data_IF_002514669483
#
_entry.id   IF_002514669483
#
_cell.length_a   1.000
_cell.length_b   1.000
_cell.length_c   1.000
_cell.angle_alpha   90.00
_cell.angle_beta   90.00
_cell.angle_gamma   90.00
#
_symmetry.space_group_name_H-M   'P 1'
#
loop_
_entity.id
_entity.type
_entity.pdbx_description
1 polymer ?
#
# COMPACT_ATOMS: atom_id res chain seq x y z
N UNK A 1 15.48 26.10 -32.82
CA UNK A 1 14.46 25.86 -31.76
C UNK A 1 14.33 25.94 -30.68
N UNK A 2 15.00 26.48 -30.14
CA UNK A 2 15.84 25.78 -28.50
C UNK A 2 14.57 26.26 -27.70
N UNK A 3 14.07 24.81 -27.20
CA UNK A 3 13.11 24.80 -26.22
C UNK A 3 13.54 25.62 -24.49
N UNK A 4 13.13 26.39 -24.57
CA UNK A 4 13.53 27.06 -22.93
C UNK A 4 12.95 26.24 -22.29
N UNK A 5 13.33 25.03 -21.56
CA UNK A 5 12.71 24.13 -20.21
C UNK A 5 12.06 25.44 -19.28
N UNK A 6 11.30 25.62 -18.88
CA UNK A 6 10.89 26.46 -18.05
C UNK A 6 11.15 26.50 -16.69
N UNK A 7 11.78 27.31 -16.26
CA UNK A 7 12.74 27.61 -14.82
C UNK A 7 11.51 26.51 -13.88
N UNK A 8 10.28 26.32 -14.04
CA UNK A 8 9.93 25.36 -12.90
C UNK A 8 10.00 24.25 -13.02
N UNK A 9 10.36 23.38 -14.25
CA UNK A 9 10.34 22.33 -14.28
C UNK A 9 11.63 21.59 -13.17
N UNK A 10 12.28 22.33 -13.11
CA UNK A 10 13.84 21.92 -12.20
C UNK A 10 13.26 21.92 -11.05
N UNK A 11 12.40 22.79 -10.30
CA UNK A 11 11.84 23.22 -9.19
C UNK A 11 10.76 22.11 -8.96
N UNK A 12 10.01 21.84 -9.81
CA UNK A 12 8.81 20.41 -9.66
C UNK A 12 9.59 18.95 -9.92
N UNK A 13 10.50 18.71 -10.48
CA UNK A 13 11.35 17.71 -10.44
C UNK A 13 12.29 17.67 -9.45
N UNK A 14 13.15 18.46 -8.41
CA UNK A 14 13.72 18.76 -7.45
C UNK A 14 12.59 18.64 -6.32
N UNK A 15 11.18 18.98 -5.92
CA UNK A 15 10.49 18.19 -4.96
C UNK A 15 9.55 17.00 -5.35
N UNK A 16 9.68 16.34 -6.44
CA UNK A 16 9.57 14.56 -6.79
C UNK A 16 10.24 14.16 -6.69
N UNK A 17 11.82 14.53 -7.20
CA UNK A 17 12.93 13.65 -6.51
C UNK A 17 12.99 13.58 -4.54
N UNK A 18 12.94 14.83 -3.99
CA UNK A 18 13.16 14.96 -2.76
C UNK A 18 11.79 14.30 -1.80
N UNK A 19 10.80 14.26 -2.26
CA UNK A 19 9.51 13.49 -2.17
C UNK A 19 9.66 11.76 -2.17
N UNK A 20 10.67 11.54 -3.38
CA UNK A 20 10.88 9.88 -3.25
C UNK A 20 12.00 9.40 -2.69
N UNK A 21 12.59 10.58 -2.23
CA UNK A 21 13.79 9.94 -1.26
C UNK A 21 13.41 10.03 0.18
N UNK A 22 12.25 10.94 0.67
CA UNK A 22 11.70 10.87 1.82
C UNK A 22 10.72 9.71 1.92
N UNK A 23 9.61 9.03 0.46
CA UNK A 23 9.18 7.87 0.62
C UNK A 23 10.04 6.70 0.60
N UNK A 24 11.40 6.66 0.26
CA UNK A 24 12.72 5.65 0.27
C UNK A 24 13.13 5.56 1.49
N UNK A 25 13.33 6.50 2.16
CA UNK A 25 13.93 6.36 3.60
C UNK A 25 12.83 5.98 4.60
N UNK A 26 11.30 6.45 4.43
CA UNK A 26 10.49 6.07 5.43
C UNK A 26 10.10 4.34 5.16
N UNK A 27 10.05 3.68 3.81
CA UNK A 27 9.83 2.66 3.55
C UNK A 27 11.27 1.80 4.03
N UNK A 28 12.57 2.06 4.31
CA UNK A 28 13.11 1.62 4.77
C UNK A 28 13.35 1.08 6.25
N UNK A 29 12.57 2.80 7.17
CA UNK A 29 12.73 2.66 8.34
C UNK A 29 11.48 1.39 8.64
N UNK A 30 10.35 1.51 8.35
CA UNK A 30 9.34 0.32 8.37
C UNK A 30 10.00 -0.69 8.33
N UNK A 31 10.34 -1.19 7.01
CA UNK A 31 10.72 -2.53 6.65
C UNK A 31 11.59 -3.07 7.80
N UNK A 32 13.04 -2.27 8.27
CA UNK A 32 13.68 -2.78 9.81
C UNK A 32 12.30 -2.76 11.02
N UNK A 33 11.52 -1.83 11.02
CA UNK A 33 10.11 -2.25 12.25
C UNK A 33 9.49 -3.13 11.70
N UNK A 34 9.34 -3.72 10.74
CA UNK A 34 8.20 -4.73 10.53
C UNK A 34 9.08 -6.32 10.59
N UNK A 35 10.16 -6.34 10.23
CA UNK A 35 11.19 -7.34 10.60
C UNK A 35 11.35 -7.62 12.20
N UNK A 36 11.92 -6.69 12.61
CA UNK A 36 11.77 -6.74 14.22
C UNK A 36 9.83 -7.38 15.03
N UNK A 37 8.95 -6.98 14.70
CA UNK A 37 7.99 -6.73 15.36
C UNK A 37 7.14 -7.99 14.50
N UNK A 38 7.31 -9.23 13.43
CA UNK A 38 6.82 -9.57 12.84
C UNK A 38 4.96 -8.79 12.20
N UNK A 39 4.69 -7.85 12.65
CA UNK A 39 3.62 -7.14 12.18
C UNK A 39 3.88 -6.37 10.50
N UNK A 40 3.60 -6.82 9.64
CA UNK A 40 3.80 -6.41 8.29
C UNK A 40 2.83 -5.10 8.27
N UNK A 41 1.60 -4.64 8.83
CA UNK A 41 0.94 -3.56 9.09
C UNK A 41 1.23 -2.89 10.74
N UNK A 42 1.53 -1.76 10.36
CA UNK A 42 1.68 -1.06 12.38
C UNK A 42 -0.03 -0.21 12.39
N UNK A 43 -0.93 -0.14 11.38
CA UNK A 43 -2.29 0.38 11.44
C UNK A 43 -2.99 -0.82 11.09
N UNK A 44 -4.04 -0.32 12.41
CA UNK A 44 -5.37 -1.45 11.76
C UNK A 44 -6.49 -1.33 10.72
N UNK A 45 -6.41 -0.28 10.43
CA UNK A 45 -7.15 0.01 8.99
C UNK A 45 -6.22 -0.25 7.74
N UNK A 46 -5.07 -0.33 7.79
CA UNK A 46 -4.23 -1.47 6.49
C UNK A 46 -4.66 -2.99 6.82
N UNK A 47 -4.32 -3.47 7.60
CA UNK A 47 -4.36 -4.51 7.90
C UNK A 47 -5.67 -5.19 7.53
N UNK A 48 -6.74 -4.66 8.05
CA UNK A 48 -7.90 -4.91 7.62
C UNK A 48 -8.21 -4.77 5.93
N UNK A 49 -8.24 -4.07 5.51
CA UNK A 49 -8.06 -3.83 3.66
C UNK A 49 -6.47 -5.03 3.28
N UNK A 50 -5.66 -5.07 3.91
CA UNK A 50 -5.50 -6.08 3.52
C UNK A 50 -6.07 -7.38 3.72
N UNK A 51 -6.38 -7.79 4.52
CA UNK A 51 -7.39 -8.75 5.18
C UNK A 51 -8.89 -9.42 4.14
N UNK A 52 -9.24 -8.22 3.60
CA UNK A 52 -10.44 -8.34 2.41
C UNK A 52 -9.73 -8.17 1.16
N UNK A 53 -8.38 -7.66 1.07
CA UNK A 53 -8.19 -8.04 -0.42
C UNK A 53 -7.24 -9.70 -0.78
N UNK A 54 -7.23 -10.02 0.20
CA UNK A 54 -6.49 -11.52 1.02
C UNK A 54 -7.97 -12.67 0.72
N UNK A 55 -9.04 -12.68 0.85
CA UNK A 55 -10.18 -12.81 1.03
C UNK A 55 -10.92 -13.08 -0.41
N UNK A 56 -10.61 -11.37 -0.93
CA UNK A 56 -11.22 -11.26 -2.50
C UNK A 56 -9.74 -12.26 -3.16
N UNK A 57 -8.71 -12.45 -3.31
CA UNK A 57 -7.92 -12.82 -3.99
C UNK A 57 -7.97 -14.47 -3.80
N UNK A 58 -8.77 -15.03 -2.80
CA UNK A 58 -8.96 -16.77 -2.32
C UNK A 58 -9.99 -16.79 -2.94
N UNK A 59 -11.42 -15.90 -3.32
CA UNK A 59 -12.43 -16.39 -3.55
C UNK A 59 -13.30 -16.67 -2.25
N UNK A 60 -12.61 -16.06 -1.13
CA UNK A 60 -13.35 -16.19 0.28
C UNK A 60 -14.35 -15.15 0.65
N UNK A 61 -15.52 -15.41 1.44
CA UNK A 61 -16.33 -14.07 1.72
C UNK A 61 -15.69 -13.07 2.10
N UNK A 62 -16.36 -11.99 1.57
CA UNK A 62 -15.43 -10.39 1.95
C UNK A 62 -16.07 -9.99 3.24
N UNK A 63 -15.51 -10.21 4.77
CA UNK A 63 -15.81 -10.10 5.67
C UNK A 63 -14.47 -9.77 6.41
N UNK A 64 -14.45 -8.80 7.17
CA UNK A 64 -13.74 -8.37 8.50
C UNK A 64 -13.86 -8.36 9.56
N UNK A 65 -13.50 -9.49 10.84
CA UNK A 65 -14.12 -9.65 12.02
C UNK A 65 -15.24 -10.38 12.16
N UNK A 66 -16.40 -10.19 12.60
CA UNK A 66 -17.58 -11.15 12.90
C UNK A 66 -18.34 -11.12 11.71
N UNK A 67 -19.16 -11.84 11.35
CA UNK A 67 -19.94 -12.50 10.36
C UNK A 67 -21.27 -10.90 10.28
N UNK A 68 -21.20 -9.94 10.99
CA UNK A 68 -22.02 -8.89 10.98
C UNK A 68 -21.34 -7.85 10.16
N UNK A 69 -20.42 -8.19 9.56
CA UNK A 69 -19.09 -6.77 9.31
C UNK A 69 -18.70 -7.14 7.95
N UNK A 70 -19.56 -7.79 7.17
CA UNK A 70 -19.96 -8.41 5.57
C UNK A 70 -19.93 -6.66 4.31
N UNK A 71 -19.88 -5.33 5.22
CA UNK A 71 -19.87 -3.97 4.78
C UNK A 71 -19.03 -3.36 5.22
N UNK A 72 -17.67 -3.88 5.85
CA UNK A 72 -16.72 -2.97 6.79
C UNK A 72 -15.92 -1.77 5.76
N UNK A 73 -15.35 -1.98 4.24
CA UNK A 73 -15.23 -0.66 3.47
C UNK A 73 -15.65 -1.06 2.21
N UNK A 74 -15.45 0.17 1.31
CA UNK A 74 -16.02 0.08 0.02
C UNK A 74 -14.27 -1.08 -0.61
N UNK A 75 -15.09 -1.78 -2.04
CA UNK A 75 -14.15 -3.02 -2.66
C UNK A 75 -12.89 -2.81 -3.59
N UNK A 76 -13.40 -1.15 -4.11
CA UNK A 76 -12.05 -1.18 -4.80
C UNK A 76 -10.80 -0.98 -4.64
N UNK A 77 -10.42 -0.43 -3.19
CA UNK A 77 -9.26 -0.66 -2.68
C UNK A 77 -8.85 -2.02 -2.21
N UNK A 78 -9.76 -2.75 -2.27
CA UNK A 78 -9.05 -4.31 -1.67
C UNK A 78 -9.17 -5.00 -3.25
N UNK A 79 -9.74 -4.92 -4.05
CA UNK A 79 -9.78 -5.30 -5.52
C UNK A 79 -8.48 -5.24 -6.51
N UNK A 80 -7.86 -3.90 -5.99
CA UNK A 80 -6.66 -3.55 -6.94
C UNK A 80 -5.54 -3.98 -5.81
N UNK A 81 -5.88 -4.35 -4.13
CA UNK A 81 -4.25 -5.27 -3.91
C UNK A 81 -4.97 -6.43 -4.05
N UNK A 82 -6.17 -7.51 -4.11
CA UNK A 82 -5.81 -8.67 -4.18
C UNK A 82 -5.05 -9.36 -4.94
N UNK A 83 -4.94 -9.21 -6.30
CA UNK A 83 -3.20 -9.53 -6.71
C UNK A 83 -2.03 -9.80 -6.17
N UNK A 84 -1.65 -8.45 -5.21
CA UNK A 84 -0.60 -8.10 -4.59
C UNK A 84 -0.41 -9.92 -3.76
N UNK A 85 -2.06 -9.54 -2.90
CA UNK A 85 -1.63 -11.06 -1.98
C UNK A 85 -1.42 -12.46 -2.99
N UNK A 86 -1.04 -12.72 -3.59
CA UNK A 86 -1.41 -13.92 -4.02
C UNK A 86 0.30 -13.88 -4.16
N UNK A 87 1.31 -12.64 -4.00
CA UNK A 87 2.44 -13.33 -3.94
C UNK A 87 3.31 -13.53 -2.62
N UNK A 88 2.50 -13.37 -1.93
CA UNK A 88 2.96 -13.60 -0.45
C UNK A 88 2.17 -15.09 -0.03
N UNK A 89 1.23 -15.67 -0.73
CA UNK A 89 0.98 -17.18 -0.48
C UNK A 89 1.72 -18.27 -1.23
N UNK A 90 2.86 -17.90 -1.95
CA UNK A 90 3.90 -18.83 -2.42
C UNK A 90 5.05 -19.18 -2.06
N UNK A 91 4.94 -19.49 -0.42
CA UNK A 91 5.51 -19.84 0.35
C UNK A 91 5.00 -20.99 1.05
#
# INVERSE_FOLDING_TARGET
MEKSTPTYTYAVLGIVFLSLLFRLVAAFYWQDQTERTGRLFRFGDSHSYWVLATAIGRGEPYQYGSENSKIFRAPLYPIVLAPLTWLQGAH
#
